data_IF_776617083923
#
_entry.id   IF_776617083923
#
_cell.length_a   1.000
_cell.length_b   1.000
_cell.length_c   1.000
_cell.angle_alpha   90.00
_cell.angle_beta   90.00
_cell.angle_gamma   90.00
#
_symmetry.space_group_name_H-M   'P 1'
#
loop_
_entity.id
_entity.type
_entity.pdbx_description
1 polymer ?
#
# COMPACT_ATOMS: atom_id res chain seq x y z
N UNK A 1 -29.59 4.47 -2.21
CA UNK A 1 -29.00 5.64 -3.07
C UNK A 1 -27.41 5.21 -2.34
N UNK A 2 -26.77 4.66 -3.19
CA UNK A 2 -24.97 4.19 -3.63
C UNK A 2 -24.57 5.55 -3.52
N UNK A 3 -24.18 5.99 -2.11
CA UNK A 3 -22.90 6.99 -2.56
C UNK A 3 -21.61 6.63 -3.29
N UNK A 4 -21.47 7.41 -4.27
CA UNK A 4 -20.38 7.57 -5.46
C UNK A 4 -19.20 6.82 -4.46
N UNK A 5 -18.23 6.13 -4.62
CA UNK A 5 -16.86 5.85 -3.86
C UNK A 5 -15.87 7.32 -4.04
N UNK A 6 -15.58 7.95 -2.76
CA UNK A 6 -14.77 8.85 -3.26
C UNK A 6 -13.37 8.23 -3.59
N UNK A 7 -12.86 9.47 -4.26
CA UNK A 7 -11.39 9.15 -4.83
C UNK A 7 -10.55 8.92 -4.35
N UNK A 8 -9.94 9.73 -3.01
CA UNK A 8 -9.05 9.51 -2.18
C UNK A 8 -9.81 9.99 -0.84
N UNK A 9 -9.10 9.30 0.40
CA UNK A 9 -9.44 10.16 1.71
C UNK A 9 -8.69 11.06 2.20
N UNK A 10 -8.43 12.17 3.17
CA UNK A 10 -6.84 12.14 3.66
C UNK A 10 -6.44 10.81 5.01
N UNK A 11 -5.51 11.36 4.88
CA UNK A 11 -4.57 10.45 6.20
C UNK A 11 -5.17 10.06 7.27
N UNK A 12 -6.01 11.02 7.69
CA UNK A 12 -6.41 11.64 9.48
C UNK A 12 -7.91 10.79 8.92
N UNK A 13 -8.59 11.22 7.90
CA UNK A 13 -9.99 10.95 7.51
C UNK A 13 -9.98 9.53 7.57
N UNK A 14 -11.64 8.98 7.90
CA UNK A 14 -11.61 7.56 7.95
C UNK A 14 -12.64 7.04 7.46
N UNK A 15 -13.88 8.08 6.72
CA UNK A 15 -14.48 7.53 6.06
C UNK A 15 -15.67 6.77 6.72
N UNK A 16 -16.64 6.10 5.93
CA UNK A 16 -17.67 5.29 6.11
C UNK A 16 -17.25 3.57 6.33
N UNK A 17 -17.14 2.46 7.03
CA UNK A 17 -16.75 1.74 7.27
C UNK A 17 -17.43 0.52 5.86
N UNK A 18 -16.42 -0.69 4.94
CA UNK A 18 -17.18 -0.80 3.98
C UNK A 18 -17.16 0.28 2.45
N UNK A 19 -16.77 1.42 2.71
CA UNK A 19 -16.64 2.27 1.93
C UNK A 19 -14.98 2.55 1.16
N UNK A 20 -15.04 1.85 0.37
CA UNK A 20 -13.55 1.78 -0.63
C UNK A 20 -13.27 2.98 -1.28
N UNK A 21 -12.23 4.21 -1.36
CA UNK A 21 -11.63 5.06 -2.11
C UNK A 21 -10.91 4.40 -3.12
N UNK A 22 -11.07 4.82 -4.56
CA UNK A 22 -10.50 4.36 -5.48
C UNK A 22 -8.79 4.44 -5.67
N UNK A 23 -8.33 5.52 -5.13
CA UNK A 23 -6.72 5.42 -4.67
C UNK A 23 -6.50 5.88 -2.81
N UNK A 24 -5.31 5.41 -2.76
CA UNK A 24 -4.69 5.64 -1.64
C UNK A 24 -3.55 6.39 -1.21
N UNK A 25 -3.07 6.91 -0.30
CA UNK A 25 -2.10 7.58 -0.16
C UNK A 25 -0.79 6.39 0.11
N UNK A 26 0.04 6.37 -0.54
CA UNK A 26 1.46 5.18 -0.54
C UNK A 26 2.55 6.22 -0.39
N UNK A 27 3.38 5.63 0.41
CA UNK A 27 5.37 5.19 0.03
C UNK A 27 5.73 4.03 -1.07
N UNK A 28 6.23 4.88 -1.76
CA UNK A 28 6.73 3.55 -2.98
C UNK A 28 7.98 3.73 -3.17
N UNK A 29 8.93 2.66 -4.33
CA UNK A 29 10.02 2.90 -4.69
C UNK A 29 9.26 2.51 -6.18
N UNK A 30 10.20 3.34 -6.84
CA UNK A 30 10.09 3.42 -8.36
C UNK A 30 11.09 2.90 -8.68
N UNK A 31 11.45 2.35 -9.81
CA UNK A 31 12.54 1.24 -11.13
C UNK A 31 13.65 2.33 -10.71
N UNK A 32 13.28 2.94 -10.84
CA UNK A 32 14.54 4.33 -11.34
C UNK A 32 15.23 4.93 -10.42
N UNK A 33 14.55 4.58 -8.98
CA UNK A 33 14.87 5.42 -7.78
C UNK A 33 15.30 4.53 -6.77
N UNK A 34 16.33 3.66 -7.33
CA UNK A 34 16.97 2.59 -6.11
C UNK A 34 18.19 3.67 -5.78
N UNK A 35 17.96 3.52 -3.99
CA UNK A 35 19.14 4.05 -3.37
C UNK A 35 19.39 3.77 -1.79
N UNK A 36 19.76 4.75 -0.89
CA UNK A 36 19.16 4.83 0.38
C UNK A 36 17.50 5.36 0.65
N UNK A 37 16.96 4.80 1.80
CA UNK A 37 15.74 4.75 1.70
C UNK A 37 14.96 6.75 1.52
N UNK A 38 15.68 7.50 2.30
CA UNK A 38 15.66 8.89 1.82
C UNK A 38 15.37 9.43 -0.02
N UNK A 39 15.99 8.49 -0.78
CA UNK A 39 15.98 8.82 -1.67
C UNK A 39 15.28 7.75 -2.35
N UNK A 40 14.98 6.46 -2.38
CA UNK A 40 13.91 5.50 -2.68
C UNK A 40 12.74 5.63 -2.45
N UNK A 41 12.26 5.75 -1.23
CA UNK A 41 10.78 6.34 -0.66
C UNK A 41 10.05 7.58 -1.46
N UNK A 42 9.18 7.40 -1.99
CA UNK A 42 8.52 8.46 -2.30
C UNK A 42 6.83 8.69 -1.98
N UNK A 43 6.32 9.43 -1.85
CA UNK A 43 5.03 9.38 -1.33
C UNK A 43 3.96 9.75 -2.72
N UNK A 44 3.42 8.71 -3.27
CA UNK A 44 1.96 8.89 -4.07
C UNK A 44 1.24 8.48 -3.74
N UNK A 45 0.04 8.95 -4.57
CA UNK A 45 -1.44 8.66 -4.59
C UNK A 45 -1.30 7.29 -5.30
N UNK A 46 -1.92 6.20 -5.75
CA UNK A 46 -1.83 4.78 -6.16
C UNK A 46 -3.33 3.92 -5.92
N UNK A 47 -4.08 2.95 -6.69
CA UNK A 47 -5.36 2.72 -6.58
C UNK A 47 -4.91 1.97 -4.90
N UNK A 48 -6.57 1.98 -4.81
CA UNK A 48 -6.66 0.42 -3.46
C UNK A 48 -7.01 -0.68 -4.38
N UNK A 49 -6.12 -1.64 -3.89
CA UNK A 49 -5.88 -2.79 -4.59
C UNK A 49 -7.46 -3.61 -4.28
N UNK A 50 -7.90 -4.21 -5.09
CA UNK A 50 -8.85 -4.85 -5.35
C UNK A 50 -8.78 -6.09 -4.18
N UNK A 51 -9.92 -6.79 -3.33
CA UNK A 51 -9.89 -7.83 -2.41
C UNK A 51 -10.46 -9.03 -3.10
N UNK A 52 -9.52 -9.61 -3.27
CA UNK A 52 -9.93 -11.23 -3.71
C UNK A 52 -10.94 -12.15 -2.37
N UNK A 53 -11.00 -13.18 -2.75
CA UNK A 53 -12.20 -13.81 -2.38
C UNK A 53 -12.10 -14.44 -1.24
N UNK A 54 -10.23 -14.49 -0.58
CA UNK A 54 -9.92 -15.14 0.60
C UNK A 54 -8.91 -14.30 1.14
N UNK A 55 -9.09 -12.82 0.67
CA UNK A 55 -8.14 -11.85 1.37
C UNK A 55 -8.95 -10.70 2.40
N UNK A 56 -8.04 -9.70 2.82
CA UNK A 56 -9.13 -8.87 3.69
C UNK A 56 -8.21 -7.41 3.14
N UNK A 57 -8.76 -6.24 3.34
CA UNK A 57 -8.66 -4.79 2.65
C UNK A 57 -8.13 -4.63 4.51
N UNK A 58 -7.30 -3.92 4.66
CA UNK A 58 -7.21 -3.48 6.02
C UNK A 58 -6.24 -1.62 6.03
N UNK A 59 -7.50 -0.92 6.65
CA UNK A 59 -6.89 0.32 6.73
C UNK A 59 -5.66 0.41 7.91
N UNK A 60 -4.78 0.38 7.52
CA UNK A 60 -3.23 0.53 8.55
C UNK A 60 -3.42 2.07 9.04
N UNK A 61 -3.41 1.95 9.73
CA UNK A 61 -3.16 2.71 11.49
C UNK A 61 -2.02 3.25 11.68
N UNK A 62 -0.79 2.37 11.93
CA UNK A 62 0.64 2.44 11.76
C UNK A 62 1.53 1.39 11.02
N UNK A 63 2.63 1.32 11.16
CA UNK A 63 3.09 0.20 10.43
C UNK A 63 4.73 0.33 10.81
N UNK A 64 5.36 -1.02 11.02
CA UNK A 64 7.00 -0.51 11.58
C UNK A 64 7.96 -1.07 10.81
N UNK A 65 8.86 -0.47 10.93
CA UNK A 65 10.45 -0.18 9.84
C UNK A 65 10.84 -1.36 9.79
N UNK A 66 11.70 -2.10 8.94
CA UNK A 66 12.19 -3.03 8.85
C UNK A 66 13.37 -3.01 7.81
N UNK A 67 14.58 -4.15 8.14
CA UNK A 67 15.42 -3.88 7.20
C UNK A 67 15.14 -4.36 5.81
N UNK A 68 14.35 -5.13 5.42
CA UNK A 68 13.68 -5.66 4.35
C UNK A 68 13.49 -4.31 3.24
N UNK A 69 12.71 -3.27 3.84
CA UNK A 69 12.29 -1.67 2.83
C UNK A 69 14.01 -1.33 3.02
N UNK A 70 15.04 -1.26 3.66
CA UNK A 70 16.30 -0.74 3.09
C UNK A 70 16.59 -1.95 1.94
N UNK A 71 16.62 -2.64 2.08
CA UNK A 71 16.72 -4.05 0.75
C UNK A 71 16.32 -3.57 -0.56
N UNK A 72 14.98 -3.83 -0.33
CA UNK A 72 14.27 -3.38 -1.06
C UNK A 72 14.48 -1.32 -1.91
N UNK A 73 14.68 -0.68 -1.18
CA UNK A 73 14.89 0.66 -1.46
C UNK A 73 16.23 0.48 -1.92
N UNK A 74 17.38 -0.51 -1.62
CA UNK A 74 18.82 -0.48 -2.79
C UNK A 74 18.35 -1.41 -3.76
N UNK A 75 17.05 -2.17 -4.09
CA UNK A 75 17.32 -2.82 -5.13
C UNK A 75 18.25 -4.20 -4.78
N UNK A 76 18.68 -4.53 -3.58
CA UNK A 76 19.75 -5.62 -3.59
C UNK A 76 19.72 -6.13 -2.36
N UNK A 77 19.78 -7.52 -2.08
CA UNK A 77 20.83 -8.43 -3.11
C UNK A 77 19.83 -8.81 -4.42
N UNK A 78 18.87 -8.23 -4.59
CA UNK A 78 17.62 -8.72 -5.71
C UNK A 78 16.71 -7.37 -6.14
N UNK A 79 16.65 -7.16 -6.76
CA UNK A 79 15.44 -6.03 -7.42
C UNK A 79 14.26 -6.69 -6.88
N UNK A 80 13.35 -5.95 -6.24
CA UNK A 80 12.09 -6.26 -5.77
C UNK A 80 11.07 -6.73 -7.12
N UNK A 81 11.22 -5.41 -8.55
CA UNK A 81 10.39 -5.18 -9.95
C UNK A 81 10.79 -6.69 -10.67
N UNK A 82 11.85 -7.97 -9.60
CA UNK A 82 11.53 -9.21 -10.31
C UNK A 82 10.61 -9.77 -9.82
N UNK A 83 10.01 -9.68 -8.97
CA UNK A 83 9.11 -10.18 -8.37
C UNK A 83 7.53 -9.90 -8.57
N UNK A 84 7.46 -8.71 -9.21
CA UNK A 84 6.09 -8.72 -9.96
C UNK A 84 6.15 -7.61 -11.16
N UNK A 85 5.14 -7.13 -11.54
CA UNK A 85 4.81 -6.41 -13.39
C UNK A 85 4.33 -5.01 -12.89
N UNK A 86 4.42 -4.69 -11.96
CA UNK A 86 3.78 -2.97 -10.88
C UNK A 86 5.27 -2.21 -11.49
N UNK A 87 5.15 -0.95 -12.04
CA UNK A 87 5.96 -0.01 -12.15
C UNK A 87 6.21 0.64 -11.09
N UNK A 88 5.62 0.26 -9.81
CA UNK A 88 6.03 0.90 -8.41
C UNK A 88 5.90 -0.52 -7.20
N UNK A 89 6.80 -0.30 -6.08
CA UNK A 89 6.43 -1.10 -4.88
C UNK A 89 5.81 -0.71 -3.74
N UNK A 90 5.39 -0.73 -3.19
CA UNK A 90 4.79 -0.36 -1.79
C UNK A 90 5.74 -1.16 -0.65
N UNK A 91 6.96 -1.26 0.15
CA UNK A 91 7.73 -1.41 1.17
C UNK A 91 6.34 -1.32 2.46
N UNK A 92 6.93 -2.77 3.21
CA UNK A 92 6.09 -2.89 4.85
C UNK A 92 5.76 -4.12 5.02
N UNK A 93 6.03 -4.74 6.25
CA UNK A 93 5.75 -6.22 6.54
C UNK A 93 5.51 -6.30 7.58
N UNK A 94 5.20 -5.07 8.47
CA UNK A 94 4.19 -5.01 9.67
C UNK A 94 2.94 -4.16 9.63
N UNK A 95 2.05 -4.13 10.37
CA UNK A 95 1.08 -3.10 9.93
C UNK A 95 0.14 -3.59 11.47
N UNK A 96 -0.21 -2.58 12.00
CA UNK A 96 -1.64 -2.55 12.73
C UNK A 96 -2.75 -1.66 12.53
N UNK A 97 -4.12 -2.19 12.01
CA UNK A 97 -5.05 -1.36 11.36
C UNK A 97 -6.23 -2.19 11.77
N UNK A 98 -7.17 -1.57 11.16
CA UNK A 98 -8.38 -1.92 11.07
C UNK A 98 -9.21 -2.56 9.60
N UNK A 99 -9.77 -3.96 9.67
CA UNK A 99 -10.14 -4.89 8.52
C UNK A 99 -11.44 -3.44 8.09
N UNK A 100 -11.24 -3.84 7.19
CA UNK A 100 -12.44 -2.86 6.53
C UNK A 100 -12.97 -3.23 5.22
N UNK A 101 -12.51 -3.90 4.71
CA UNK A 101 -13.52 -4.96 3.88
C UNK A 101 -12.94 -6.76 3.72
N UNK A 102 -13.71 -7.59 3.27
CA UNK A 102 -12.91 -8.96 3.71
C UNK A 102 -13.77 -9.51 2.23
N UNK A 103 -12.81 -10.53 1.96
CA UNK A 103 -13.32 -11.42 0.40
C UNK A 103 -14.82 -12.41 0.69
N UNK A 104 -15.55 -13.20 -0.07
CA UNK A 104 -16.62 -13.83 -0.15
C UNK A 104 -16.44 -14.96 0.72
N UNK A 105 -14.80 -15.16 0.91
CA UNK A 105 -15.21 -16.76 1.82
C UNK A 105 -14.26 -16.37 3.17
N UNK A 106 -14.36 -15.35 3.70
CA UNK A 106 -13.82 -15.04 4.87
C UNK A 106 -14.50 -14.00 5.71
#
# INVERSE_FOLDING_TARGET
MTSANPDLYALQEYGQIGLVPKNMHAWVIEKNRFGEPLQALVQREVPVPAVGDNDVLVRVMAVGVNYNTVWAGLGQPISVFNLHKLDYHIPGSDASGIVWQVGKNV
#
